data_IF_665640253630
#
_entry.id   IF_665640253630
#
_cell.length_a   1.000
_cell.length_b   1.000
_cell.length_c   1.000
_cell.angle_alpha   90.00
_cell.angle_beta   90.00
_cell.angle_gamma   90.00
#
_symmetry.space_group_name_H-M   'P 1'
#
loop_
_entity.id
_entity.type
_entity.pdbx_description
1 polymer ?
#
# COMPACT_ATOMS: atom_id res chain seq x y z
N UNK A 1 -20.03 -33.23 8.58
CA UNK A 1 -19.66 -33.00 10.08
C UNK A 1 -20.80 -32.23 10.27
N UNK A 2 -21.50 -32.03 11.31
CA UNK A 2 -22.55 -30.87 11.76
C UNK A 2 -22.92 -31.59 13.31
N UNK A 3 -23.63 -30.79 13.69
CA UNK A 3 -24.67 -31.33 14.91
C UNK A 3 -26.13 -31.96 14.25
N UNK A 4 -26.88 -32.54 15.15
CA UNK A 4 -28.01 -33.20 15.15
C UNK A 4 -27.75 -34.05 14.04
N UNK A 5 -26.51 -35.23 14.19
CA UNK A 5 -26.68 -36.52 13.53
C UNK A 5 -27.59 -37.74 14.16
N UNK A 6 -28.31 -38.20 13.39
CA UNK A 6 -29.12 -39.32 13.36
C UNK A 6 -28.57 -40.45 13.09
N UNK A 7 -29.55 -41.38 12.99
CA UNK A 7 -29.53 -43.04 12.35
C UNK A 7 -28.27 -43.54 12.99
N UNK A 8 -27.54 -44.03 11.53
CA UNK A 8 -26.08 -45.07 12.16
C UNK A 8 -25.18 -43.85 12.97
N UNK A 9 -25.28 -42.36 12.57
CA UNK A 9 -24.64 -41.49 13.16
C UNK A 9 -24.93 -41.32 14.52
N UNK A 10 -26.27 -41.51 14.99
CA UNK A 10 -26.63 -40.71 16.46
C UNK A 10 -25.66 -40.82 17.36
N UNK A 11 -25.27 -39.42 18.27
CA UNK A 11 -24.63 -39.18 19.21
C UNK A 11 -22.96 -39.38 18.62
N UNK A 12 -22.55 -39.03 17.39
CA UNK A 12 -21.45 -38.59 16.59
C UNK A 12 -21.37 -37.55 15.96
N UNK A 13 -22.18 -36.47 16.64
CA UNK A 13 -22.00 -35.48 16.59
C UNK A 13 -20.07 -34.44 16.36
N UNK A 14 -20.20 -33.74 15.90
CA UNK A 14 -18.60 -33.33 15.63
C UNK A 14 -17.53 -34.00 15.24
N UNK A 15 -17.79 -35.16 14.85
CA UNK A 15 -16.71 -36.22 14.18
C UNK A 15 -17.12 -36.53 12.45
N UNK A 16 -15.34 -37.02 12.35
CA UNK A 16 -15.74 -37.62 10.86
C UNK A 16 -15.58 -38.81 10.83
N UNK A 17 -16.86 -38.89 10.35
CA UNK A 17 -17.33 -40.28 9.70
C UNK A 17 -16.43 -41.01 8.53
N UNK A 18 -16.05 -42.12 8.47
CA UNK A 18 -15.97 -42.87 7.31
C UNK A 18 -16.18 -44.15 6.93
N UNK A 19 -16.44 -44.63 5.84
CA UNK A 19 -17.15 -46.28 6.09
C UNK A 19 -16.18 -46.91 5.14
N UNK A 20 -15.85 -47.55 6.33
CA UNK A 20 -14.93 -48.96 5.99
C UNK A 20 -15.12 -50.15 5.02
N UNK A 21 -16.38 -50.08 4.68
CA UNK A 21 -17.03 -51.20 3.74
C UNK A 21 -17.77 -52.42 4.71
N UNK A 22 -17.46 -52.35 6.10
CA UNK A 22 -18.14 -53.11 6.76
C UNK A 22 -18.67 -52.65 8.43
N UNK A 23 -18.50 -50.61 8.22
CA UNK A 23 -19.19 -50.54 9.07
C UNK A 23 -18.47 -48.80 9.00
N UNK A 24 -19.21 -47.88 9.95
CA UNK A 24 -18.77 -46.24 9.80
C UNK A 24 -17.96 -46.45 11.19
N UNK A 25 -16.23 -46.11 10.63
CA UNK A 25 -15.61 -45.95 11.49
C UNK A 25 -15.67 -43.84 11.88
N UNK A 26 -15.46 -43.54 12.87
CA UNK A 26 -15.05 -42.26 13.83
C UNK A 26 -14.37 -41.43 13.86
N UNK A 27 -13.97 -40.58 13.69
CA UNK A 27 -12.84 -39.74 14.16
C UNK A 27 -12.86 -38.73 14.75
N UNK A 28 -12.77 -38.21 16.01
CA UNK A 28 -12.68 -36.85 16.82
C UNK A 28 -11.62 -35.75 15.96
N UNK A 29 -11.74 -34.43 14.96
CA UNK A 29 -10.85 -34.22 14.39
C UNK A 29 -9.70 -33.40 15.32
N UNK A 30 -8.83 -33.51 14.82
CA UNK A 30 -7.54 -32.69 15.72
C UNK A 30 -7.27 -31.44 15.14
N UNK A 31 -6.50 -30.45 15.45
CA UNK A 31 -6.30 -29.29 14.86
C UNK A 31 -4.96 -29.59 13.65
N UNK A 32 -5.49 -28.77 12.75
CA UNK A 32 -4.97 -28.95 11.73
C UNK A 32 -5.27 -30.27 10.70
N UNK A 33 -6.42 -30.67 11.04
CA UNK A 33 -6.98 -31.65 9.70
C UNK A 33 -7.49 -31.17 8.85
N UNK A 34 -7.34 -31.17 7.16
CA UNK A 34 -7.95 -31.14 6.48
C UNK A 34 -8.95 -31.64 5.49
N UNK A 35 -10.10 -31.14 5.18
CA UNK A 35 -11.35 -31.95 4.59
C UNK A 35 -11.71 -30.62 3.56
N UNK A 36 -12.43 -31.36 2.45
CA UNK A 36 -12.97 -30.75 1.62
C UNK A 36 -14.27 -30.54 1.73
N UNK A 37 -14.93 -29.48 1.78
CA UNK A 37 -16.34 -29.40 2.36
C UNK A 37 -16.97 -29.17 0.53
N UNK A 38 -17.96 -30.54 0.26
CA UNK A 38 -18.39 -30.78 -1.16
C UNK A 38 -19.31 -29.57 -1.43
N UNK A 39 -20.02 -29.41 -0.30
CA UNK A 39 -20.97 -28.17 -0.38
C UNK A 39 -21.21 -26.62 -0.62
N UNK A 40 -19.59 -26.03 0.13
CA UNK A 40 -18.97 -25.06 0.40
C UNK A 40 -18.15 -24.93 -1.13
N UNK A 41 -18.16 -26.27 -1.41
CA UNK A 41 -17.12 -26.06 -2.77
C UNK A 41 -15.53 -25.82 -2.11
N UNK A 42 -15.19 -26.11 -0.90
CA UNK A 42 -13.49 -25.14 -0.38
C UNK A 42 -13.10 -26.39 0.56
N UNK A 43 -11.99 -26.06 0.74
CA UNK A 43 -11.25 -26.46 1.70
C UNK A 43 -11.19 -25.98 2.74
N UNK A 44 -11.43 -26.61 3.81
CA UNK A 44 -11.54 -26.87 5.18
C UNK A 44 -10.01 -27.27 6.24
N UNK A 45 -10.21 -26.15 7.68
CA UNK A 45 -9.39 -26.76 8.34
C UNK A 45 -10.20 -26.51 9.87
N UNK A 46 -9.87 -27.89 11.01
CA UNK A 46 -9.84 -27.82 12.05
C UNK A 46 -9.37 -27.05 13.15
N UNK A 47 -9.66 -26.14 13.29
CA UNK A 47 -8.82 -25.27 14.42
C UNK A 47 -8.57 -25.85 15.53
N UNK A 48 -9.07 -26.90 16.16
CA UNK A 48 -9.49 -27.51 17.35
C UNK A 48 -10.91 -27.11 18.28
N UNK A 49 -11.39 -26.10 17.71
CA UNK A 49 -13.09 -25.90 18.01
C UNK A 49 -14.05 -25.50 16.65
N UNK A 50 -13.71 -25.40 15.61
CA UNK A 50 -14.75 -25.53 14.15
C UNK A 50 -13.82 -25.70 13.03
N UNK A 51 -14.03 -26.30 11.97
CA UNK A 51 -13.87 -26.29 10.95
C UNK A 51 -13.83 -25.09 10.02
N UNK A 52 -13.15 -24.19 9.94
CA UNK A 52 -12.87 -23.18 8.76
C UNK A 52 -12.67 -23.41 8.02
N UNK A 53 -12.77 -22.06 6.41
CA UNK A 53 -12.49 -22.33 5.11
C UNK A 53 -10.91 -21.78 5.46
N UNK A 54 -9.89 -23.15 4.73
CA UNK A 54 -8.82 -22.33 4.75
C UNK A 54 -8.52 -21.11 4.05
N UNK A 55 -7.22 -20.58 4.66
CA UNK A 55 -7.05 -18.90 3.91
C UNK A 55 -8.28 -17.91 4.62
N UNK A 56 -9.02 -18.06 5.43
CA UNK A 56 -10.05 -16.89 5.83
C UNK A 56 -9.25 -15.50 5.85
N UNK A 57 -8.16 -15.47 6.49
CA UNK A 57 -7.15 -14.74 6.67
C UNK A 57 -5.88 -15.32 6.59
N UNK A 58 -5.15 -13.93 5.62
CA UNK A 58 -3.54 -14.62 5.29
C UNK A 58 -3.08 -13.31 5.87
N UNK A 59 -1.86 -13.69 6.76
CA UNK A 59 -1.24 -13.03 7.66
C UNK A 59 -0.09 -11.84 6.75
N UNK A 60 0.64 -12.96 6.15
CA UNK A 60 1.03 -12.47 4.68
C UNK A 60 1.24 -12.99 3.73
N UNK A 61 1.28 -12.40 2.82
CA UNK A 61 0.97 -12.92 0.59
C UNK A 61 2.32 -12.28 0.11
N UNK A 62 3.30 -13.38 -0.73
CA UNK A 62 3.89 -13.26 -1.47
C UNK A 62 3.67 -13.93 -2.61
N UNK A 63 3.69 -12.57 -3.68
CA UNK A 63 3.77 -13.40 -5.11
C UNK A 63 5.19 -13.00 -6.23
N UNK A 64 5.51 -13.88 -6.05
CA UNK A 64 7.19 -13.97 -6.94
C UNK A 64 7.97 -13.22 -5.66
N UNK A 65 7.71 -12.88 -4.25
CA UNK A 65 8.61 -12.34 -3.34
C UNK A 65 8.48 -12.61 -2.41
N UNK A 66 9.69 -12.99 -1.21
CA UNK A 66 9.01 -13.48 0.26
C UNK A 66 8.61 -11.70 0.92
N UNK A 67 7.24 -12.53 0.95
CA UNK A 67 6.55 -11.23 2.31
C UNK A 67 7.08 -11.38 4.19
N UNK A 68 7.26 -10.37 4.63
CA UNK A 68 7.61 -10.19 5.38
C UNK A 68 6.58 -9.37 6.68
N UNK A 69 6.85 -8.98 8.10
CA UNK A 69 6.50 -8.30 8.85
C UNK A 69 6.17 -6.60 8.60
N UNK A 70 6.75 -6.13 7.86
CA UNK A 70 6.30 -4.74 6.88
C UNK A 70 6.11 -4.75 5.79
N UNK A 71 6.32 -5.82 4.93
CA UNK A 71 5.57 -5.96 3.28
C UNK A 71 4.46 -7.30 3.48
N UNK A 72 3.22 -7.05 4.43
CA UNK A 72 2.96 -8.15 4.96
C UNK A 72 2.00 -8.27 3.13
N UNK A 73 2.07 -7.54 2.23
CA UNK A 73 1.57 -8.24 0.74
C UNK A 73 2.98 -7.70 -0.18
N UNK A 74 3.47 -8.75 -0.64
CA UNK A 74 4.86 -8.44 -1.45
C UNK A 74 4.73 -8.69 -2.83
N UNK A 75 4.95 -8.21 -4.09
CA UNK A 75 4.66 -8.64 -5.33
C UNK A 75 5.56 -8.06 -5.72
N UNK A 76 6.50 -9.47 -6.27
CA UNK A 76 7.26 -9.11 -7.87
C UNK A 76 7.15 -9.69 -8.97
N UNK A 77 6.77 -8.84 -9.77
CA UNK A 77 5.93 -9.25 -11.34
C UNK A 77 5.93 -7.83 -12.20
N UNK A 78 5.65 -8.46 -13.55
CA UNK A 78 5.87 -7.31 -14.46
C UNK A 78 4.72 -6.25 -14.18
N UNK A 79 3.94 -6.38 -13.64
CA UNK A 79 2.37 -5.74 -13.17
C UNK A 79 1.40 -6.21 -12.00
N UNK A 80 1.09 -5.50 -11.80
CA UNK A 80 -0.03 -5.44 -10.43
C UNK A 80 -1.42 -4.76 -10.85
N UNK A 81 -2.30 -5.68 -11.08
CA UNK A 81 -3.61 -4.87 -12.03
C UNK A 81 -5.01 -5.06 -10.11
N UNK A 82 -5.46 -3.67 -10.05
CA UNK A 82 -6.00 -3.42 -9.11
C UNK A 82 -7.45 -3.12 -9.37
N UNK A 83 -8.04 -3.69 -10.00
CA UNK A 83 -9.62 -3.03 -10.87
C UNK A 83 -11.18 -3.19 -9.97
N UNK A 84 -11.82 -2.53 -10.50
CA UNK A 84 -13.49 -2.36 -9.96
C UNK A 84 -14.30 -4.17 -10.12
N UNK A 85 -14.83 -3.84 -9.51
CA UNK A 85 -16.77 -4.44 -9.87
C UNK A 85 -17.87 -4.00 -10.36
N UNK A 86 -17.86 -2.13 -10.36
CA UNK A 86 -18.83 -1.74 -10.28
C UNK A 86 -18.43 -0.41 -10.02
N UNK A 87 -19.32 0.29 -8.88
CA UNK A 87 -19.40 1.55 -8.54
C UNK A 87 -18.46 2.43 -8.61
N UNK A 88 -17.13 1.62 -7.87
CA UNK A 88 -15.67 2.64 -7.79
C UNK A 88 -14.86 0.79 -7.47
N UNK A 89 -13.76 1.75 -7.17
CA UNK A 89 -12.38 1.11 -7.15
C UNK A 89 -11.32 2.17 -5.83
N UNK A 90 -11.41 1.99 -4.79
CA UNK A 90 -10.47 3.00 -3.80
C UNK A 90 -9.06 2.02 -3.16
N UNK A 91 -7.97 2.45 -2.94
CA UNK A 91 -6.92 2.24 -2.28
C UNK A 91 -7.05 3.69 -1.25
N UNK A 92 -7.29 3.19 -0.16
CA UNK A 92 -7.20 3.86 1.17
C UNK A 92 -5.89 3.81 1.62
N UNK A 93 -4.89 4.48 1.76
CA UNK A 93 -3.68 4.50 2.55
C UNK A 93 -3.94 5.40 4.00
N UNK A 94 -3.97 5.17 4.71
CA UNK A 94 -3.51 5.61 6.46
C UNK A 94 -2.68 5.89 6.87
N UNK A 95 -2.36 7.11 7.77
CA UNK A 95 -1.36 7.31 8.62
C UNK A 95 -2.02 7.49 9.78
N UNK A 96 -1.08 6.87 11.13
CA UNK A 96 -1.73 6.91 12.54
C UNK A 96 -2.11 8.68 13.09
N UNK A 97 -1.14 9.14 12.57
CA UNK A 97 -1.13 10.77 13.39
C UNK A 97 -0.51 11.64 11.96
N UNK A 98 -0.20 13.28 12.30
CA UNK A 98 -0.31 14.12 11.41
C UNK A 98 1.37 14.21 10.82
N UNK A 99 2.51 13.64 11.96
CA UNK A 99 3.74 13.41 11.88
C UNK A 99 3.99 12.29 11.03
N UNK A 100 3.25 11.26 10.38
CA UNK A 100 3.50 9.60 9.82
C UNK A 100 3.33 10.01 8.15
N UNK A 101 3.80 8.83 7.64
CA UNK A 101 3.63 9.13 6.30
C UNK A 101 2.34 7.70 5.68
N UNK A 102 1.58 8.88 4.50
CA UNK A 102 0.88 7.65 4.12
C UNK A 102 0.94 7.91 2.47
N UNK A 103 1.45 6.83 1.85
CA UNK A 103 2.46 7.29 0.50
C UNK A 103 2.69 6.17 -0.43
N UNK A 104 2.79 6.57 -2.01
CA UNK A 104 3.40 6.03 -2.89
C UNK A 104 5.06 5.91 -3.12
N UNK A 105 5.59 5.15 -2.54
CA UNK A 105 7.31 5.15 -2.97
C UNK A 105 7.94 4.47 -4.08
N UNK A 106 8.59 5.32 -5.10
CA UNK A 106 8.63 5.48 -6.39
C UNK A 106 10.82 4.77 -5.78
N UNK A 107 10.90 3.90 -6.44
CA UNK A 107 12.30 3.25 -6.47
C UNK A 107 13.23 2.48 -7.45
N UNK A 108 14.05 2.64 -7.40
CA UNK A 108 15.21 2.20 -8.47
C UNK A 108 16.76 1.60 -7.85
N UNK A 109 16.70 -0.05 -8.03
CA UNK A 109 17.40 -0.82 -7.02
C UNK A 109 16.98 -0.46 -5.40
N UNK A 110 16.21 -0.57 -4.80
CA UNK A 110 16.32 -0.35 -3.82
C UNK A 110 16.68 1.26 -2.67
N UNK A 111 16.53 2.01 -4.05
CA UNK A 111 16.89 3.76 -3.63
C UNK A 111 15.53 4.65 -3.95
N UNK A 112 15.00 4.91 -3.43
CA UNK A 112 13.80 5.64 -3.14
C UNK A 112 14.17 7.11 -4.61
N UNK A 113 13.48 7.27 -5.02
CA UNK A 113 13.82 8.45 -6.35
C UNK A 113 12.44 9.55 -6.23
N UNK A 114 10.93 8.95 -5.92
CA UNK A 114 10.03 9.65 -5.55
C UNK A 114 9.22 9.39 -5.21
N UNK A 115 8.34 10.21 -3.82
CA UNK A 115 6.97 9.78 -3.18
C UNK A 115 6.10 10.81 -3.47
N UNK A 116 5.08 9.83 -3.13
CA UNK A 116 3.62 10.95 -3.44
C UNK A 116 2.45 10.52 -2.30
N UNK A 117 1.71 11.86 -1.84
CA UNK A 117 1.20 11.69 -0.71
C UNK A 117 1.26 12.09 0.29
N UNK A 118 0.58 11.91 1.53
CA UNK A 118 0.61 12.24 2.96
C UNK A 118 2.23 12.12 3.92
N UNK A 119 3.20 12.67 3.23
CA UNK A 119 4.96 12.33 4.03
C UNK A 119 5.35 13.12 4.46
N UNK A 120 5.02 12.73 6.09
CA UNK A 120 5.30 13.84 7.25
C UNK A 120 4.89 14.97 7.83
N UNK A 121 3.33 14.89 6.84
CA UNK A 121 2.38 16.06 6.99
C UNK A 121 1.33 15.98 6.82
N UNK A 122 -0.16 16.75 6.68
CA UNK A 122 -1.44 16.82 6.29
C UNK A 122 -1.47 16.83 4.88
N UNK A 123 -0.67 17.83 4.60
CA UNK A 123 -0.47 18.21 2.99
C UNK A 123 -0.36 17.26 2.20
N UNK A 124 -0.74 17.42 0.90
CA UNK A 124 -0.26 16.08 -0.33
C UNK A 124 1.06 16.92 -0.38
N UNK A 125 1.96 16.07 -0.86
CA UNK A 125 3.17 16.38 -1.42
C UNK A 125 3.64 15.61 -2.54
N UNK A 126 4.23 15.81 -3.53
CA UNK A 126 5.31 15.06 -4.53
C UNK A 126 6.41 15.27 -4.10
N UNK A 127 7.52 14.47 -3.61
CA UNK A 127 8.86 14.90 -2.94
C UNK A 127 9.76 13.88 -4.47
N UNK A 128 10.63 14.65 -3.80
CA UNK A 128 11.70 13.96 -4.94
C UNK A 128 13.52 13.47 -5.00
N UNK A 129 13.85 12.40 -4.52
CA UNK A 129 15.49 12.05 -4.68
C UNK A 129 16.33 12.04 -5.68
N UNK A 130 17.71 12.78 -5.39
CA UNK A 130 18.25 12.17 -6.15
C UNK A 130 19.01 10.74 -6.29
N UNK A 131 19.11 10.37 -4.47
CA UNK A 131 20.01 9.52 -4.34
C UNK A 131 19.10 8.22 -3.10
N UNK A 132 17.45 8.97 -2.62
CA UNK A 132 17.19 8.28 -2.09
C UNK A 132 17.46 8.48 -0.16
N UNK A 133 18.39 9.60 0.26
CA UNK A 133 18.72 9.90 1.43
C UNK A 133 18.40 11.57 1.42
N UNK A 134 19.00 12.64 0.35
CA UNK A 134 17.97 13.95 0.16
C UNK A 134 16.82 13.78 -0.50
N UNK A 135 15.67 14.37 0.27
CA UNK A 135 14.67 14.89 -0.48
C UNK A 135 14.11 15.94 -0.60
N UNK A 136 13.79 16.41 -1.52
CA UNK A 136 13.05 17.78 -1.73
C UNK A 136 11.43 17.70 -2.08
N UNK A 137 10.79 18.40 -1.40
CA UNK A 137 9.58 18.46 -2.01
C UNK A 137 9.13 19.55 -2.98
N UNK A 138 8.63 18.80 -4.18
CA UNK A 138 8.85 19.17 -5.36
C UNK A 138 7.33 20.12 -5.17
N UNK A 139 6.76 19.57 -4.87
CA UNK A 139 5.12 20.05 -5.41
C UNK A 139 4.47 19.93 -3.45
N UNK A 140 4.07 20.61 -3.47
CA UNK A 140 2.79 20.82 -1.71
C UNK A 140 1.37 21.50 -1.75
N UNK A 141 0.19 20.86 -2.19
CA UNK A 141 -0.60 21.60 -1.97
C UNK A 141 -1.38 21.92 -0.52
N UNK A 142 -1.84 22.91 0.35
CA UNK A 142 -1.87 23.24 1.39
C UNK A 142 -3.82 22.75 1.78
N UNK A 143 -3.93 22.55 2.92
CA UNK A 143 -5.06 21.36 2.63
C UNK A 143 -6.29 22.24 2.99
N UNK A 144 -5.94 23.27 3.78
CA UNK A 144 -7.05 24.31 4.27
C UNK A 144 -7.61 25.53 2.87
N UNK A 145 -6.95 26.16 1.56
CA UNK A 145 -6.86 26.95 1.04
C UNK A 145 -6.91 25.93 -0.58
N UNK A 146 -5.78 25.11 -0.44
CA UNK A 146 -5.86 24.24 -1.48
C UNK A 146 -4.79 25.20 -2.40
N UNK A 147 -4.23 25.96 -2.08
CA UNK A 147 -3.09 26.79 -2.93
C UNK A 147 -1.74 25.67 -3.19
N UNK A 148 -1.38 25.25 -4.60
CA UNK A 148 -0.34 24.97 -4.93
C UNK A 148 1.01 25.66 -5.15
N UNK A 149 2.21 24.92 -4.33
CA UNK A 149 3.41 25.54 -4.05
C UNK A 149 4.29 24.56 -4.55
N UNK A 150 4.93 25.29 -5.46
CA UNK A 150 6.40 24.26 -6.09
C UNK A 150 7.63 24.46 -4.91
N UNK A 151 8.80 23.71 -5.50
CA UNK A 151 9.49 23.92 -4.43
C UNK A 151 9.97 24.88 -3.71
N UNK A 152 10.49 25.07 -2.73
CA UNK A 152 10.52 26.41 -2.11
C UNK A 152 12.25 26.49 -1.83
N UNK A 153 12.66 27.50 -1.88
CA UNK A 153 14.57 27.48 -1.96
C UNK A 153 14.53 29.37 -0.59
N UNK A 154 15.38 28.55 0.02
CA UNK A 154 16.10 29.99 0.78
C UNK A 154 16.59 30.68 -0.80
N UNK A 155 16.72 32.16 -0.95
CA UNK A 155 17.60 32.82 -1.70
C UNK A 155 18.76 32.82 -1.73
N UNK A 156 19.63 32.54 -0.52
CA UNK A 156 21.45 31.95 -0.56
C UNK A 156 21.19 30.77 -0.94
N UNK A 157 20.43 29.77 -1.16
CA UNK A 157 20.47 28.26 -1.72
C UNK A 157 19.84 28.42 -2.74
N UNK A 158 19.71 29.00 -4.31
CA UNK A 158 18.94 28.84 -5.40
C UNK A 158 20.21 27.83 -5.62
N UNK A 159 19.34 27.01 -6.76
CA UNK A 159 19.84 25.90 -7.66
C UNK A 159 20.29 26.60 -9.12
N UNK A 160 21.37 26.51 -9.81
CA UNK A 160 21.58 26.86 -10.62
C UNK A 160 20.05 26.97 -11.82
N UNK A 161 19.87 28.22 -12.11
CA UNK A 161 18.79 28.20 -13.16
C UNK A 161 19.02 27.62 -14.73
N UNK A 162 20.14 27.53 -15.33
CA UNK A 162 20.81 27.05 -16.46
C UNK A 162 20.50 25.32 -16.06
N UNK A 163 21.10 24.49 -14.98
CA UNK A 163 21.12 23.72 -14.56
C UNK A 163 19.49 22.91 -14.42
N UNK A 164 18.81 23.99 -13.91
CA UNK A 164 17.28 23.27 -13.76
C UNK A 164 16.51 23.60 -15.19
N UNK A 165 17.16 24.19 -16.46
CA UNK A 165 16.56 24.58 -17.70
C UNK A 165 15.39 25.50 -17.63
N UNK A 166 15.55 26.16 -18.69
CA UNK A 166 14.51 27.50 -19.37
C UNK A 166 12.72 26.73 -19.07
N UNK A 167 12.20 27.51 -18.42
CA UNK A 167 10.91 27.46 -18.20
C UNK A 167 10.53 26.55 -17.03
N UNK A 168 11.52 26.37 -15.85
CA UNK A 168 11.71 25.78 -14.88
C UNK A 168 11.09 26.81 -13.07
N UNK A 169 10.41 26.37 -12.38
CA UNK A 169 10.14 27.37 -11.81
C UNK A 169 10.00 26.97 -10.20
N UNK A 170 9.88 27.88 -9.27
CA UNK A 170 10.29 27.51 -7.91
C UNK A 170 9.65 28.63 -7.03
N UNK A 171 9.81 28.95 -5.74
CA UNK A 171 9.31 29.69 -5.04
C UNK A 171 10.65 29.99 -4.42
N UNK A 172 11.03 31.38 -4.11
CA UNK A 172 11.74 31.94 -2.81
C UNK A 172 11.14 32.54 -2.09
N UNK A 173 11.85 32.15 -1.03
CA UNK A 173 11.41 32.82 0.57
C UNK A 173 11.68 34.26 0.60
N UNK A 174 10.79 35.26 0.54
CA UNK A 174 10.70 36.31 0.80
C UNK A 174 10.50 37.06 -0.99
N UNK A 175 11.02 36.57 -2.13
CA UNK A 175 10.34 37.31 -3.08
C UNK A 175 9.41 37.00 -4.05
N UNK A 176 8.92 35.52 -3.93
CA UNK A 176 7.69 34.87 -4.09
C UNK A 176 8.13 33.53 -5.32
N UNK A 177 7.48 33.25 -6.31
CA UNK A 177 7.13 32.86 -7.37
C UNK A 177 7.98 33.29 -8.25
N UNK A 178 9.04 32.22 -8.93
CA UNK A 178 10.01 32.65 -9.90
C UNK A 178 10.73 31.86 -10.83
N UNK A 179 10.84 31.71 -12.13
CA UNK A 179 11.05 31.23 -13.27
C UNK A 179 12.68 31.02 -14.33
N UNK A 180 13.11 29.97 -14.44
CA UNK A 180 14.35 29.99 -15.27
C UNK A 180 14.33 30.38 -16.75
N UNK A 181 14.81 31.84 -16.92
CA UNK A 181 14.90 32.32 -18.20
C UNK A 181 15.82 31.29 -19.38
N UNK A 182 16.74 30.26 -18.33
CA UNK A 182 17.99 29.25 -18.96
C UNK A 182 19.12 30.12 -18.31
N UNK A 183 18.95 30.93 -17.94
CA UNK A 183 20.08 31.35 -17.85
C UNK A 183 20.11 31.67 -16.13
N UNK A 184 19.05 32.91 -15.41
CA UNK A 184 18.76 33.36 -14.45
C UNK A 184 17.10 33.49 -14.02
N UNK A 185 17.14 32.72 -12.50
CA UNK A 185 15.73 33.39 -12.11
C UNK A 185 15.31 34.55 -11.88
N UNK A 186 14.28 34.48 -12.51
CA UNK A 186 13.61 35.63 -12.73
C UNK A 186 11.93 35.57 -12.16
N UNK A 187 12.04 36.89 -11.26
CA UNK A 187 10.15 37.04 -10.74
C UNK A 187 9.06 36.60 -11.71
N UNK A 188 8.28 35.75 -11.33
CA UNK A 188 7.01 36.38 -12.22
C UNK A 188 6.06 37.21 -11.98
N UNK A 189 6.81 38.37 -10.64
CA UNK A 189 5.80 39.83 -11.05
C UNK A 189 6.19 40.32 -11.66
N UNK A 190 7.03 40.82 -11.67
CA UNK A 190 8.06 41.92 -12.61
C UNK A 190 9.10 41.43 -13.33
N UNK A 191 9.26 40.07 -14.17
CA UNK A 191 10.67 39.90 -14.73
C UNK A 191 12.13 40.36 -13.68
N UNK A 192 11.85 40.96 -13.38
CA UNK A 192 13.73 41.10 -12.27
C UNK A 192 14.37 39.71 -12.09
N UNK A 193 15.65 40.01 -12.22
CA UNK A 193 16.54 38.98 -12.01
C UNK A 193 16.61 38.89 -10.62
N UNK A 194 16.71 37.65 -9.92
CA UNK A 194 16.98 37.48 -8.43
C UNK A 194 18.19 37.36 -7.76
#
# INVERSE_FOLDING_TARGET
MGAGAIGDWAGRDGTVAGWTGTGWSFHTPRPGWRAWDKAAGALVIWTGSAWIAAGSTAETLGINATADASNRLAVAAPASLFSHEGAGHRVTVNKAGPAETASLLFQSDWSGRAELGLAGEDAFSVKVSPDGAGWLTALRIDPVTGALRPVVHDPGALPSAVAAGAGALIHVTGSGPAWSDGTDWRRVSDDSVL
#
